data_IF_041107632763
#
_entry.id   IF_041107632763
#
_cell.length_a   1.000
_cell.length_b   1.000
_cell.length_c   1.000
_cell.angle_alpha   90.00
_cell.angle_beta   90.00
_cell.angle_gamma   90.00
#
_symmetry.space_group_name_H-M   'P 1'
#
loop_
_entity.id
_entity.type
_entity.pdbx_description
1 polymer ?
#
# COMPACT_ATOMS: atom_id res chain seq x y z
N UNK A 1 18.57 -7.93 13.34
CA UNK A 1 17.96 -8.67 12.34
C UNK A 1 16.70 -9.04 13.08
N UNK A 2 15.95 -7.95 14.16
CA UNK A 2 14.82 -7.52 15.07
C UNK A 2 13.55 -7.59 13.68
N UNK A 3 13.79 -6.45 12.59
CA UNK A 3 12.52 -6.16 12.18
C UNK A 3 11.99 -6.93 11.56
N UNK A 4 12.95 -8.09 10.68
CA UNK A 4 12.36 -9.42 9.88
C UNK A 4 11.05 -9.95 10.45
N UNK A 5 11.53 -10.22 11.94
CA UNK A 5 10.30 -10.75 13.07
C UNK A 5 9.04 -10.20 12.96
N UNK A 6 9.22 -8.40 12.76
CA UNK A 6 8.29 -7.80 13.21
C UNK A 6 7.55 -7.28 11.79
N UNK A 7 8.13 -7.53 10.57
CA UNK A 7 7.14 -7.47 9.70
C UNK A 7 6.53 -8.66 9.13
N UNK A 8 7.31 -9.32 9.03
CA UNK A 8 6.76 -11.23 8.65
C UNK A 8 7.53 -12.28 9.68
N UNK A 9 7.41 -13.21 9.31
CA UNK A 9 8.67 -14.05 10.39
C UNK A 9 9.54 -14.93 9.96
N UNK A 10 10.52 -14.93 10.84
CA UNK A 10 11.90 -15.61 10.27
C UNK A 10 11.98 -16.66 10.10
N UNK A 11 10.94 -17.52 10.25
CA UNK A 11 10.95 -19.05 9.90
C UNK A 11 10.67 -19.37 8.76
N UNK A 12 10.07 -18.22 7.62
CA UNK A 12 9.39 -18.73 6.72
C UNK A 12 8.12 -18.90 6.58
N UNK A 13 7.17 -18.89 7.87
CA UNK A 13 5.59 -18.93 7.66
C UNK A 13 5.26 -17.74 7.10
N UNK A 14 4.17 -17.64 6.48
CA UNK A 14 3.61 -16.70 6.04
C UNK A 14 2.85 -15.44 6.77
N UNK A 15 2.85 -14.50 6.86
CA UNK A 15 2.08 -13.56 7.60
C UNK A 15 1.27 -12.59 7.43
N UNK A 16 -0.22 -12.00 7.43
CA UNK A 16 -1.02 -11.41 7.15
C UNK A 16 -0.87 -10.23 7.68
N UNK A 17 -0.20 -9.11 6.94
CA UNK A 17 -0.71 -7.71 7.46
C UNK A 17 -2.11 -6.70 7.02
N UNK A 18 -3.08 -6.19 8.13
CA UNK A 18 -4.04 -5.99 7.32
C UNK A 18 -4.44 -4.29 8.30
N UNK A 19 -5.24 -3.47 7.46
CA UNK A 19 -4.80 -2.07 7.76
C UNK A 19 -6.38 -1.85 6.94
N UNK A 20 -6.38 -0.75 8.23
CA UNK A 20 -7.47 0.05 7.96
C UNK A 20 -7.33 1.51 7.71
N UNK A 21 -7.57 2.64 7.17
CA UNK A 21 -7.95 4.07 7.33
C UNK A 21 -9.14 4.65 6.22
N UNK A 22 -8.42 6.23 6.11
CA UNK A 22 -9.01 7.24 5.35
C UNK A 22 -8.34 7.51 3.93
N UNK A 23 -8.50 8.04 3.19
CA UNK A 23 -7.80 9.29 2.29
C UNK A 23 -8.57 10.03 2.30
N UNK A 24 -7.69 11.19 2.16
CA UNK A 24 -7.86 12.80 2.08
C UNK A 24 -7.41 12.97 0.48
N UNK A 25 -8.33 14.13 0.28
CA UNK A 25 -7.88 15.00 -1.18
C UNK A 25 -7.08 16.29 -0.48
N UNK A 26 -6.17 16.98 -1.16
CA UNK A 26 -6.11 18.52 -0.99
C UNK A 26 -5.61 19.20 -2.48
N UNK A 27 -6.66 20.47 -2.50
CA UNK A 27 -6.01 21.19 -3.93
C UNK A 27 -5.25 22.31 -2.92
N UNK A 28 -4.17 23.15 -3.87
CA UNK A 28 -3.73 23.73 -3.62
C UNK A 28 -4.34 25.12 -3.27
N UNK A 29 -5.33 25.25 -3.74
CA UNK A 29 -6.34 26.55 -3.54
C UNK A 29 -7.63 26.19 -2.97
N UNK A 30 -7.59 25.14 -1.99
CA UNK A 30 -9.02 24.04 -1.26
C UNK A 30 -8.24 23.85 -0.15
N UNK A 31 -9.39 23.38 0.77
CA UNK A 31 -9.37 22.70 1.89
C UNK A 31 -9.78 21.03 1.78
N UNK A 32 -8.94 19.89 3.14
CA UNK A 32 -8.84 18.83 2.58
C UNK A 32 -10.46 18.11 2.48
N UNK A 33 -10.54 17.58 1.93
CA UNK A 33 -11.59 16.36 1.47
C UNK A 33 -11.51 14.94 1.83
N UNK A 34 -12.66 14.05 2.61
CA UNK A 34 -12.70 12.97 2.82
C UNK A 34 -13.11 12.35 2.21
N UNK A 35 -12.05 11.63 1.10
CA UNK A 35 -12.51 11.09 -0.33
C UNK A 35 -12.75 10.08 -0.56
N UNK A 36 -12.16 8.94 0.54
CA UNK A 36 -12.43 7.30 0.51
C UNK A 36 -11.76 6.90 2.15
N UNK A 37 -12.92 5.78 2.70
CA UNK A 37 -12.04 4.71 3.10
C UNK A 37 -11.15 4.05 2.20
N UNK A 38 -10.09 3.37 3.48
CA UNK A 38 -9.50 2.65 2.27
C UNK A 38 -9.03 1.54 3.61
N UNK A 39 -9.14 -0.08 2.97
CA UNK A 39 -8.53 -0.92 3.67
C UNK A 39 -7.58 -2.28 2.89
N UNK A 40 -6.81 -3.13 3.49
CA UNK A 40 -6.34 -3.68 2.61
C UNK A 40 -5.36 -4.64 3.45
N UNK A 41 -4.60 -5.44 2.87
CA UNK A 41 -3.53 -6.67 2.78
C UNK A 41 -2.38 -6.67 2.72
N UNK A 42 -1.26 -7.01 2.99
CA UNK A 42 -0.16 -7.49 2.36
C UNK A 42 0.03 -8.61 3.15
N UNK A 43 0.44 -10.05 2.24
CA UNK A 43 0.90 -11.29 3.03
C UNK A 43 2.19 -11.18 2.12
N UNK A 44 3.27 -11.62 2.98
CA UNK A 44 4.53 -11.73 3.23
C UNK A 44 4.78 -13.19 3.62
N UNK A 45 6.12 -13.71 2.82
CA UNK A 45 6.95 -15.05 3.04
C UNK A 45 8.27 -14.13 3.32
N UNK A 46 8.94 -14.55 4.32
CA UNK A 46 10.53 -13.74 4.59
C UNK A 46 11.78 -15.12 4.30
N UNK A 47 12.46 -14.95 3.36
CA UNK A 47 13.58 -15.66 2.77
C UNK A 47 14.44 -15.36 3.37
N UNK A 48 15.35 -16.14 3.54
CA UNK A 48 17.05 -15.76 4.27
C UNK A 48 17.81 -15.46 2.71
N UNK A 49 18.49 -14.76 2.33
CA UNK A 49 19.43 -14.64 1.73
C UNK A 49 20.52 -13.59 1.28
N UNK A 50 21.33 -14.02 0.67
CA UNK A 50 23.12 -13.11 1.08
C UNK A 50 22.99 -12.14 1.64
N UNK A 51 23.28 -11.47 2.66
CA UNK A 51 23.11 -10.27 3.04
C UNK A 51 21.98 -9.60 3.80
N UNK A 52 21.14 -10.52 3.83
CA UNK A 52 19.90 -10.06 4.32
C UNK A 52 18.66 -11.47 4.22
N UNK A 53 17.29 -10.32 3.78
CA UNK A 53 16.12 -10.94 3.97
C UNK A 53 15.69 -10.65 2.20
N UNK A 54 14.53 -11.96 1.49
CA UNK A 54 14.28 -11.38 0.55
C UNK A 54 12.59 -11.47 1.26
N UNK A 55 11.94 -10.44 1.09
CA UNK A 55 9.99 -10.24 1.43
C UNK A 55 9.63 -11.31 0.49
N UNK A 56 8.95 -11.77 0.09
CA UNK A 56 8.16 -12.39 -0.86
C UNK A 56 6.49 -11.73 -0.69
N UNK A 57 5.84 -11.12 -1.01
CA UNK A 57 4.68 -10.50 -0.55
C UNK A 57 3.69 -10.46 -2.00
N UNK A 58 2.24 -10.27 -1.37
CA UNK A 58 1.38 -10.05 -2.35
C UNK A 58 0.59 -8.89 -1.65
N UNK A 59 0.02 -7.96 -2.36
CA UNK A 59 -0.43 -6.48 -1.78
C UNK A 59 -2.07 -6.28 -2.50
N UNK A 60 -3.31 -6.26 -1.80
CA UNK A 60 -4.38 -5.51 -2.34
C UNK A 60 -5.24 -4.72 -0.94
N UNK A 61 -5.97 -3.81 -2.15
CA UNK A 61 -6.60 -2.89 -1.00
C UNK A 61 -7.82 -2.38 -2.12
N UNK A 62 -8.72 -1.94 -0.75
CA UNK A 62 -10.35 -1.67 -1.61
C UNK A 62 -10.30 0.01 -1.34
N UNK A 63 -10.49 0.68 -2.31
CA UNK A 63 -11.10 1.80 -1.72
C UNK A 63 -12.41 1.65 -1.45
N UNK A 64 -13.03 2.36 -0.43
CA UNK A 64 -14.68 2.51 0.05
C UNK A 64 -15.73 3.69 0.29
N UNK A 65 -16.27 3.58 0.37
CA UNK A 65 -17.12 5.19 0.37
C UNK A 65 -16.98 5.28 2.17
N UNK A 66 -16.90 6.83 2.50
CA UNK A 66 -15.60 7.29 3.64
C UNK A 66 -16.93 7.31 4.52
N UNK A 67 -18.80 6.92 4.21
CA UNK A 67 -19.43 7.16 5.45
C UNK A 67 -20.33 5.90 5.44
N UNK A 68 -20.26 4.57 4.39
CA UNK A 68 -21.04 3.53 4.65
C UNK A 68 -19.99 2.18 4.84
N UNK A 69 -18.82 2.92 4.40
CA UNK A 69 -17.56 2.11 4.28
C UNK A 69 -17.35 0.48 3.15
N UNK A 70 -18.89 0.72 2.05
CA UNK A 70 -19.18 -0.04 1.24
C UNK A 70 -17.70 0.30 0.53
N UNK A 71 -17.69 -1.16 -0.51
CA UNK A 71 -16.90 -1.40 -1.60
C UNK A 71 -16.98 -0.19 -2.93
N UNK A 72 -16.76 1.10 -3.30
CA UNK A 72 -16.89 1.68 -4.12
C UNK A 72 -16.22 0.94 -5.81
N UNK A 73 -17.34 0.48 -6.77
CA UNK A 73 -17.22 0.19 -7.99
C UNK A 73 -17.03 1.69 -8.72
N UNK A 74 -17.49 2.65 -8.81
CA UNK A 74 -17.75 4.12 -9.27
C UNK A 74 -17.61 4.63 -8.08
N UNK A 75 -16.90 6.30 -8.60
CA UNK A 75 -17.40 7.13 -7.93
C UNK A 75 -17.65 8.48 -8.39
N UNK A 76 -18.81 9.06 -8.31
CA UNK A 76 -18.86 10.49 -8.28
C UNK A 76 -17.58 11.32 -7.97
N UNK A 77 -16.71 11.85 -8.68
CA UNK A 77 -15.43 12.70 -8.40
C UNK A 77 -15.94 13.72 -8.12
N UNK A 78 -15.85 14.67 -7.00
CA UNK A 78 -16.58 16.04 -6.27
C UNK A 78 -15.97 16.93 -6.72
N UNK A 79 -14.59 16.83 -7.27
CA UNK A 79 -13.59 17.99 -7.65
C UNK A 79 -13.32 17.63 -9.22
N UNK A 80 -14.26 17.01 -10.22
CA UNK A 80 -13.95 16.87 -11.49
C UNK A 80 -15.43 16.84 -11.85
N UNK A 81 -16.51 16.65 -11.17
CA UNK A 81 -17.49 16.29 -11.66
C UNK A 81 -18.37 15.32 -12.28
N UNK A 82 -17.10 14.20 -12.82
CA UNK A 82 -16.87 12.96 -13.20
C UNK A 82 -17.22 11.87 -13.14
N UNK A 83 -18.18 10.92 -13.16
CA UNK A 83 -18.16 9.67 -12.53
C UNK A 83 -16.80 8.87 -12.69
N UNK A 84 -16.07 8.16 -12.04
CA UNK A 84 -15.10 7.11 -12.47
C UNK A 84 -15.19 5.93 -12.07
N UNK A 85 -14.71 4.97 -12.91
CA UNK A 85 -14.76 3.33 -12.01
C UNK A 85 -13.11 3.52 -11.18
N UNK A 86 -13.52 3.12 -10.09
CA UNK A 86 -12.85 2.89 -9.21
C UNK A 86 -11.66 1.44 -9.71
N UNK A 87 -10.58 1.99 -9.57
CA UNK A 87 -9.51 0.71 -9.62
C UNK A 87 -8.77 0.50 -7.93
N UNK A 88 -9.21 -0.66 -7.50
CA UNK A 88 -8.60 -1.04 -6.41
C UNK A 88 -7.44 -1.57 -6.27
N UNK A 89 -6.54 -1.53 -5.70
CA UNK A 89 -5.19 -2.03 -5.70
C UNK A 89 -5.02 -3.63 -5.34
N UNK A 90 -3.78 -4.23 -6.42
CA UNK A 90 -3.81 -5.75 -6.53
C UNK A 90 -2.07 -5.83 -7.31
N UNK A 91 -1.21 -5.67 -6.31
CA UNK A 91 -0.13 -5.91 -7.00
C UNK A 91 0.51 -7.27 -6.48
N UNK A 92 0.85 -7.86 -7.37
CA UNK A 92 1.58 -9.36 -7.55
C UNK A 92 2.90 -9.44 -8.25
N UNK A 93 4.29 -9.62 -7.89
CA UNK A 93 4.61 -9.45 -6.39
C UNK A 93 4.82 -8.04 -6.59
N UNK A 94 4.90 -7.95 -4.90
CA UNK A 94 5.63 -6.70 -3.95
C UNK A 94 6.77 -7.44 -3.51
N UNK A 95 7.51 -7.99 -4.10
CA UNK A 95 9.11 -8.16 -3.55
C UNK A 95 9.85 -7.00 -3.01
N UNK A 96 10.43 -7.63 -2.14
CA UNK A 96 11.37 -6.22 -1.06
C UNK A 96 12.66 -6.95 -0.78
N UNK A 97 13.68 -6.35 -0.85
CA UNK A 97 15.04 -6.76 -0.20
C UNK A 97 14.76 -5.88 1.23
N UNK A 98 15.65 -6.74 2.79
CA UNK A 98 15.76 -6.06 3.67
C UNK A 98 17.33 -6.54 3.48
N UNK A 99 17.95 -5.55 3.54
CA UNK A 99 19.43 -5.80 4.04
C UNK A 99 19.86 -5.72 5.47
N UNK A 100 21.38 -6.26 6.12
CA UNK A 100 21.46 -6.61 6.85
C UNK A 100 21.52 -5.31 7.73
N UNK A 101 21.46 -3.86 7.01
CA UNK A 101 21.25 -3.06 7.87
C UNK A 101 20.61 -2.77 8.90
N UNK A 102 20.63 -2.19 10.15
CA UNK A 102 19.67 -1.97 11.26
C UNK A 102 18.46 -0.93 10.75
N UNK A 103 17.45 -1.35 10.93
CA UNK A 103 16.68 -0.19 10.63
C UNK A 103 15.87 0.89 11.44
N UNK A 104 16.11 1.77 11.53
CA UNK A 104 16.30 2.92 12.60
C UNK A 104 14.38 2.80 13.71
N UNK A 105 15.17 2.96 15.04
CA UNK A 105 14.10 2.61 15.72
C UNK A 105 14.38 3.68 16.82
N UNK A 106 12.93 3.60 17.83
CA UNK A 106 12.85 4.53 18.80
C UNK A 106 12.30 3.55 19.93
N UNK A 107 12.91 3.86 20.92
CA UNK A 107 12.01 3.27 22.12
C UNK A 107 11.33 3.77 23.04
N UNK A 108 10.05 3.99 23.01
CA UNK A 108 8.94 4.50 24.13
C UNK A 108 8.10 3.73 25.16
N UNK A 109 8.70 3.58 26.70
CA UNK A 109 8.07 2.72 27.48
C UNK A 109 8.81 1.43 27.21
N UNK A 110 8.11 0.28 26.81
CA UNK A 110 8.37 -1.07 26.30
C UNK A 110 8.21 -1.64 25.20
N UNK A 111 7.89 -0.42 24.38
CA UNK A 111 7.84 -0.30 22.91
C UNK A 111 8.83 -0.09 22.45
N UNK A 112 9.24 -0.66 21.11
CA UNK A 112 10.17 -0.33 20.21
C UNK A 112 9.76 0.22 18.93
N UNK A 113 9.94 0.90 18.21
CA UNK A 113 9.14 1.96 16.71
C UNK A 113 10.18 1.42 15.98
N UNK A 114 10.14 0.94 14.73
CA UNK A 114 10.69 0.71 13.68
C UNK A 114 10.10 1.90 12.64
N UNK A 115 10.92 3.07 12.36
CA UNK A 115 10.56 4.01 11.67
C UNK A 115 10.81 3.67 9.96
N UNK A 116 10.25 3.97 9.05
CA UNK A 116 10.45 3.25 7.63
C UNK A 116 9.88 4.43 7.13
N UNK A 117 11.03 4.84 6.13
CA UNK A 117 10.30 6.47 5.66
C UNK A 117 11.04 5.98 3.48
N UNK A 118 10.15 5.59 3.41
CA UNK A 118 9.94 5.46 1.54
C UNK A 118 9.91 6.53 0.59
N UNK A 119 10.98 7.11 0.18
CA UNK A 119 10.87 7.86 -0.49
C UNK A 119 11.03 7.66 -2.19
N UNK A 120 9.67 8.06 -2.61
CA UNK A 120 9.59 7.56 -4.32
C UNK A 120 10.24 8.49 -5.40
N UNK A 121 10.84 8.04 -6.21
CA UNK A 121 11.17 9.49 -7.23
C UNK A 121 11.57 8.27 -8.36
N UNK A 122 10.91 8.36 -9.49
CA UNK A 122 10.95 7.70 -10.98
C UNK A 122 10.48 8.05 -11.73
N UNK A 123 10.40 7.38 -13.03
CA UNK A 123 9.96 8.11 -14.78
C UNK A 123 8.13 7.83 -14.49
N UNK A 124 7.38 8.61 -14.79
CA UNK A 124 5.67 7.83 -14.48
C UNK A 124 5.80 6.81 -15.80
N UNK A 125 4.93 5.76 -15.27
CA UNK A 125 4.65 4.99 -16.44
C UNK A 125 3.54 5.59 -17.32
N UNK A 126 2.98 6.29 -16.84
CA UNK A 126 2.08 7.19 -17.48
C UNK A 126 2.11 8.21 -18.03
N UNK A 127 2.78 9.13 -18.86
CA UNK A 127 3.59 10.31 -19.94
C UNK A 127 2.30 11.90 -20.14
N UNK A 128 2.34 12.47 -19.20
CA UNK A 128 1.47 13.36 -19.54
C UNK A 128 0.91 13.30 -21.51
N UNK A 129 2.02 13.50 -22.19
CA UNK A 129 1.70 13.81 -23.33
C UNK A 129 0.33 12.58 -23.76
N UNK A 130 0.40 11.26 -23.22
CA UNK A 130 -0.28 10.11 -23.82
C UNK A 130 -1.55 10.20 -22.60
N UNK A 131 -1.34 10.53 -21.63
CA UNK A 131 -2.45 10.69 -20.42
C UNK A 131 -2.63 11.73 -20.26
N UNK A 132 -3.32 13.32 -20.50
CA UNK A 132 -3.06 14.08 -20.11
C UNK A 132 -4.27 14.21 -18.90
N UNK A 133 -5.47 13.40 -18.81
CA UNK A 133 -6.23 13.67 -18.39
C UNK A 133 -5.93 12.61 -16.34
N UNK A 134 -4.98 11.57 -16.82
CA UNK A 134 -4.91 11.02 -16.15
C UNK A 134 -3.15 11.03 -15.21
N UNK A 135 -2.65 11.55 -15.71
CA UNK A 135 -1.11 11.55 -14.88
C UNK A 135 -0.74 13.38 -14.54
N UNK A 136 -0.07 13.77 -13.79
CA UNK A 136 0.11 14.98 -13.15
C UNK A 136 1.33 15.27 -13.15
N UNK A 137 2.23 14.19 -14.09
CA UNK A 137 3.73 14.65 -13.98
C UNK A 137 4.51 13.21 -15.01
N UNK A 138 5.49 13.65 -15.50
CA UNK A 138 6.07 13.03 -16.06
C UNK A 138 7.13 12.24 -15.24
N UNK A 139 7.53 12.46 -13.98
CA UNK A 139 8.02 11.81 -12.67
C UNK A 139 6.88 11.58 -11.66
N UNK A 140 6.73 10.38 -11.37
CA UNK A 140 6.22 9.66 -10.63
C UNK A 140 6.86 10.40 -8.99
N UNK A 141 6.41 10.80 -8.24
CA UNK A 141 6.72 11.41 -6.72
C UNK A 141 5.45 11.19 -5.66
N UNK A 142 6.47 10.16 -4.70
CA UNK A 142 5.61 9.57 -3.72
C UNK A 142 6.39 9.34 -2.13
N UNK A 143 5.49 9.80 -1.16
CA UNK A 143 6.44 9.43 0.50
C UNK A 143 5.48 8.81 1.16
N UNK A 144 5.95 7.95 1.19
CA UNK A 144 5.49 6.11 2.37
C UNK A 144 6.13 6.29 4.15
N UNK A 145 5.68 6.65 5.16
CA UNK A 145 5.84 6.64 6.17
C UNK A 145 5.44 5.45 7.05
N UNK A 146 6.10 4.63 7.43
CA UNK A 146 5.89 3.52 8.54
C UNK A 146 6.41 3.20 9.82
N UNK A 147 5.64 3.40 11.06
CA UNK A 147 5.73 2.84 12.29
C UNK A 147 5.34 1.65 12.47
N UNK A 148 6.16 0.98 12.76
CA UNK A 148 5.84 -0.46 13.57
C UNK A 148 6.07 -0.59 14.95
N UNK A 149 5.10 -1.12 15.71
CA UNK A 149 5.07 -1.02 16.98
C UNK A 149 5.50 -2.54 17.84
N UNK A 150 6.41 -3.00 18.42
CA UNK A 150 6.76 -4.27 19.22
C UNK A 150 6.67 -3.73 20.20
N UNK A 151 6.53 -4.77 21.09
CA UNK A 151 6.74 -5.01 22.75
C UNK A 151 8.40 -5.33 22.50
N UNK A 152 9.20 -4.56 23.39
CA UNK A 152 10.32 -5.50 23.70
C UNK A 152 10.50 -6.73 24.20
N UNK A 153 9.24 -6.82 25.48
CA UNK A 153 9.38 -8.16 25.82
C UNK A 153 8.83 -9.57 24.43
N UNK A 154 8.33 -9.26 23.48
CA UNK A 154 8.29 -9.91 22.60
C UNK A 154 9.43 -10.35 21.57
N UNK A 155 9.87 -9.11 21.35
CA UNK A 155 11.55 -9.24 21.10
C UNK A 155 12.62 -9.88 21.64
N UNK A 156 12.89 -9.58 22.82
CA UNK A 156 13.53 -10.20 23.96
C UNK A 156 13.35 -11.89 23.93
N UNK A 157 12.31 -12.57 23.28
CA UNK A 157 11.72 -13.61 23.72
C UNK A 157 12.04 -14.71 22.69
N UNK A 158 12.86 -14.09 21.50
CA UNK A 158 13.28 -15.14 20.46
C UNK A 158 12.14 -15.86 19.18
N UNK A 159 11.01 -15.30 19.64
CA UNK A 159 9.65 -16.20 18.85
C UNK A 159 9.95 -15.76 17.46
N UNK A 160 9.87 -16.17 16.47
CA UNK A 160 10.33 -16.06 14.45
C UNK A 160 9.14 -15.39 14.17
N UNK A 161 8.16 -15.24 14.60
CA UNK A 161 6.99 -14.15 14.06
C UNK A 161 6.23 -13.14 15.41
N UNK A 162 7.21 -12.09 15.84
CA UNK A 162 6.29 -11.13 16.65
C UNK A 162 4.95 -9.70 16.32
N UNK A 163 4.37 -10.38 16.89
CA UNK A 163 3.15 -9.34 17.38
C UNK A 163 3.69 -7.92 16.97
N UNK A 164 2.79 -7.24 16.52
CA UNK A 164 2.88 -5.58 15.79
C UNK A 164 1.65 -4.73 15.63
N UNK A 165 1.35 -3.94 15.74
CA UNK A 165 0.88 -2.60 15.01
C UNK A 165 1.63 -1.79 14.46
N UNK A 166 0.95 -1.26 13.40
CA UNK A 166 1.52 -0.17 12.94
C UNK A 166 0.61 1.15 12.12
N UNK A 167 1.15 2.44 12.04
CA UNK A 167 0.70 2.81 11.08
C UNK A 167 1.41 3.72 9.76
N UNK A 168 0.59 3.59 9.47
CA UNK A 168 1.22 4.40 7.39
C UNK A 168 0.48 5.57 7.18
N UNK A 169 1.50 6.48 6.71
CA UNK A 169 1.12 7.63 6.17
C UNK A 169 1.23 7.56 4.70
N UNK A 170 0.56 8.04 3.37
CA UNK A 170 1.47 7.64 2.49
C UNK A 170 0.88 9.61 1.76
N UNK A 171 1.68 10.25 0.79
CA UNK A 171 1.52 11.59 0.41
C UNK A 171 1.78 10.52 -0.77
N UNK A 172 1.02 11.36 -2.13
CA UNK A 172 1.03 11.11 -3.26
C UNK A 172 0.24 11.82 -4.44
N UNK A 173 0.99 12.17 -5.91
CA UNK A 173 -0.25 12.27 -6.76
C UNK A 173 -1.60 12.15 -6.52
N UNK A 174 -2.23 12.42 -7.49
CA UNK A 174 -4.16 11.89 -7.53
C UNK A 174 -3.55 10.80 -8.38
N UNK A 175 -4.68 9.69 -7.64
CA UNK A 175 -4.30 8.24 -8.92
C UNK A 175 -4.93 8.66 -10.01
N UNK A 176 -4.39 7.77 -11.28
CA UNK A 176 -4.87 8.06 -12.64
C UNK A 176 -6.05 7.65 -12.88
N UNK A 177 -7.16 7.05 -12.07
CA UNK A 177 -7.98 6.50 -12.69
C UNK A 177 -9.31 7.68 -12.57
N UNK A 178 -8.88 8.57 -10.72
CA UNK A 178 -9.29 9.77 -10.35
C UNK A 178 -9.64 10.51 -11.72
N UNK A 179 -8.87 11.10 -12.48
CA UNK A 179 -8.96 11.57 -14.03
C UNK A 179 -8.96 13.18 -13.41
N UNK A 180 -7.89 13.20 -12.37
CA UNK A 180 -7.70 14.53 -12.25
C UNK A 180 -6.71 15.60 -13.12
N UNK A 181 -6.07 14.79 -13.93
CA UNK A 181 -4.87 15.84 -14.85
C UNK A 181 -3.50 16.69 -14.17
N UNK A 182 -3.44 17.38 -14.58
CA UNK A 182 -2.45 18.20 -13.89
C UNK A 182 -3.09 19.34 -12.85
N UNK A 183 -4.22 18.84 -12.64
CA UNK A 183 -4.70 19.47 -10.97
C UNK A 183 -3.33 19.76 -9.86
N UNK A 184 -3.35 20.99 -9.58
CA UNK A 184 -2.25 21.04 -8.39
C UNK A 184 -2.91 20.34 -7.26
N UNK A 185 -2.29 19.54 -5.84
CA UNK A 185 -2.76 19.01 -4.80
C UNK A 185 -2.51 17.54 -5.04
N UNK A 186 -2.98 16.38 -3.75
CA UNK A 186 -2.56 15.15 -4.17
C UNK A 186 -3.84 14.33 -2.73
N UNK A 187 -2.96 13.42 -2.43
CA UNK A 187 -3.75 12.55 -1.34
C UNK A 187 -2.77 12.27 -0.22
N UNK A 188 -3.51 12.15 0.75
CA UNK A 188 -2.84 11.66 1.88
C UNK A 188 -3.67 10.66 2.28
N UNK A 189 -2.89 9.46 2.82
CA UNK A 189 -3.15 8.30 3.43
C UNK A 189 -3.08 8.44 4.74
N UNK A 190 -3.95 7.53 5.64
CA UNK A 190 -3.57 7.41 7.15
C UNK A 190 -4.33 6.50 7.50
N UNK A 191 -3.98 5.58 7.84
CA UNK A 191 -4.15 3.84 8.00
C UNK A 191 -3.34 3.54 8.98
N UNK A 192 -3.45 2.61 9.70
CA UNK A 192 -3.37 2.08 11.04
C UNK A 192 -3.19 0.54 10.85
N UNK A 193 -2.79 -0.68 11.02
CA UNK A 193 -2.92 -1.98 10.89
C UNK A 193 -2.14 -2.85 11.89
N UNK A 194 -2.18 -4.25 12.02
CA UNK A 194 -1.45 -5.35 12.23
C UNK A 194 -1.24 -6.59 11.99
N UNK A 195 -0.21 -7.33 12.45
CA UNK A 195 -0.47 -8.45 11.74
C UNK A 195 -1.59 -9.19 12.56
N UNK A 196 -2.38 -10.37 11.77
CA UNK A 196 -4.26 -10.75 11.41
C UNK A 196 -3.80 -11.94 11.59
N UNK A 197 -4.45 -12.76 12.29
CA UNK A 197 -4.57 -14.29 12.18
C UNK A 197 -5.53 -14.37 10.60
N UNK A 198 -6.19 -13.43 10.56
CA UNK A 198 -7.75 -13.44 9.73
C UNK A 198 -7.71 -12.34 9.16
N UNK A 199 -8.45 -11.83 7.85
CA UNK A 199 -8.63 -10.65 7.59
C UNK A 199 -10.01 -10.75 7.58
N UNK A 200 -11.01 -9.40 7.71
CA UNK A 200 -12.19 -9.12 6.89
C UNK A 200 -13.24 -10.14 5.92
N UNK A 201 -13.90 -10.87 6.28
CA UNK A 201 -15.18 -11.69 5.89
C UNK A 201 -14.74 -10.96 4.35
N UNK A 202 -15.27 -9.68 4.33
CA UNK A 202 -15.78 -8.75 2.74
C UNK A 202 -14.61 -8.24 2.37
N UNK A 203 -13.34 -8.73 2.94
CA UNK A 203 -11.95 -8.17 2.09
C UNK A 203 -11.34 -9.54 1.70
N UNK A 204 -12.02 -10.67 2.20
CA UNK A 204 -11.40 -11.83 1.89
C UNK A 204 -12.15 -12.35 0.44
N UNK A 205 -13.54 -12.16 0.39
CA UNK A 205 -14.45 -12.05 -0.54
C UNK A 205 -14.00 -11.99 -1.75
N UNK A 206 -13.50 -10.04 -1.56
CA UNK A 206 -13.07 -9.47 -2.70
C UNK A 206 -11.51 -9.55 -3.44
N UNK A 207 -11.18 -9.96 -2.68
CA UNK A 207 -9.62 -9.95 -2.66
C UNK A 207 -9.30 -11.49 -3.57
N UNK A 208 -9.93 -12.26 -3.39
CA UNK A 208 -10.03 -13.79 -3.84
C UNK A 208 -8.62 -14.77 -3.38
N UNK A 209 -8.65 -15.55 -3.44
CA UNK A 209 -7.67 -17.14 -2.21
C UNK A 209 -6.51 -16.30 -2.89
N UNK A 210 -5.94 -16.12 -4.27
CA UNK A 210 -5.08 -15.92 -4.68
C UNK A 210 -3.67 -15.03 -4.13
N UNK A 211 -4.44 -14.05 -3.42
CA UNK A 211 -4.07 -12.74 -2.65
C UNK A 211 -3.82 -12.60 -1.16
N UNK A 212 -4.93 -14.14 -0.75
CA UNK A 212 -4.46 -14.60 0.58
C UNK A 212 -3.00 -15.43 0.83
N UNK A 213 -2.20 -15.44 0.10
CA UNK A 213 -1.00 -16.36 -0.22
C UNK A 213 0.02 -15.49 -0.46
N UNK A 214 1.37 -15.66 -0.18
CA UNK A 214 2.40 -14.83 -0.67
C UNK A 214 3.18 -16.25 -1.72
N UNK A 215 3.99 -15.26 -2.52
CA UNK A 215 4.38 -15.82 -3.75
C UNK A 215 5.38 -16.59 -3.18
N UNK A 216 5.81 -18.11 -3.91
CA UNK A 216 6.48 -19.24 -3.61
C UNK A 216 8.02 -18.85 -3.84
N UNK A 217 8.60 -18.43 -5.19
CA UNK A 217 9.43 -17.52 -5.07
C UNK A 217 9.38 -15.83 -5.81
N UNK A 218 11.31 -15.73 -5.72
CA UNK A 218 10.97 -14.27 -6.28
C UNK A 218 10.89 -14.32 -7.34
N UNK A 219 10.54 -13.50 -8.06
CA UNK A 219 9.75 -12.74 -9.73
C UNK A 219 9.91 -11.54 -9.58
N UNK A 220 9.99 -11.09 -11.03
CA UNK A 220 9.18 -9.57 -11.03
C UNK A 220 8.10 -9.13 -11.43
N UNK A 221 7.74 -7.62 -10.77
CA UNK A 221 6.30 -7.45 -10.83
C UNK A 221 5.31 -7.90 -12.22
N UNK A 222 4.24 -8.97 -11.91
CA UNK A 222 3.32 -9.14 -13.17
C UNK A 222 2.30 -8.38 -12.96
N UNK A 223 1.79 -7.89 -11.94
CA UNK A 223 0.47 -7.06 -11.81
C UNK A 223 0.85 -5.56 -11.08
N UNK A 224 0.64 -4.59 -11.48
CA UNK A 224 0.65 -3.74 -10.52
C UNK A 224 -0.03 -2.64 -10.79
N UNK A 225 -0.61 -1.71 -9.92
CA UNK A 225 -2.02 -0.72 -9.79
C UNK A 225 -1.70 -0.39 -11.55
N UNK A 226 -0.32 0.12 -12.14
CA UNK A 226 0.21 1.01 -13.53
C UNK A 226 -0.52 0.36 -14.27
N UNK A 227 0.03 -1.28 -14.10
CA UNK A 227 -0.11 -2.02 -15.31
C UNK A 227 -1.53 -2.21 -15.57
N UNK A 228 -2.12 -2.53 -14.92
CA UNK A 228 -3.72 -2.66 -14.74
C UNK A 228 -4.45 -1.45 -15.15
N UNK A 229 -3.63 0.00 -14.85
CA UNK A 229 -4.37 1.12 -15.54
C UNK A 229 -4.06 0.93 -16.77
N UNK A 230 -2.90 1.00 -17.24
CA UNK A 230 -2.58 1.21 -18.80
C UNK A 230 -3.30 0.10 -19.80
N UNK A 231 -3.97 -0.90 -19.22
CA UNK A 231 -4.63 -2.11 -19.87
C UNK A 231 -5.85 -1.74 -19.99
N UNK A 232 -6.20 -0.95 -19.10
CA UNK A 232 -7.41 -0.57 -19.13
C UNK A 232 -8.31 0.79 -19.92
N UNK A 233 -7.22 1.49 -19.68
CA UNK A 233 -6.80 2.81 -21.10
C UNK A 233 -6.81 2.35 -22.24
N UNK A 234 -6.25 0.90 -22.93
CA UNK A 234 -5.77 0.82 -23.94
C UNK A 234 -7.20 -0.17 -24.59
N UNK A 235 -8.42 -0.79 -23.45
CA UNK A 235 -9.57 -0.85 -23.98
C UNK A 235 -10.64 0.47 -24.21
N UNK A 236 -10.51 1.05 -23.69
CA UNK A 236 -11.50 2.63 -23.85
C UNK A 236 -11.32 3.11 -25.39
N UNK A 237 -12.00 2.78 -25.99
CA UNK A 237 -12.23 4.08 -27.38
C UNK A 237 -11.56 4.97 -27.28
N UNK A 238 -10.58 5.86 -27.91
CA UNK A 238 -10.38 7.07 -27.89
C UNK A 238 -11.39 8.22 -28.45
N UNK A 239 -11.91 8.54 -27.77
CA UNK A 239 -12.69 9.48 -28.28
C UNK A 239 -12.46 10.74 -28.77
#
# INVERSE_FOLDING_TARGET
MDFIRVRASSDGAETISYWTGDVYGWQDDGGPHHLFGFEGLNVARAVEADGGWQLLTREAALYLDPRTREVLDTWDNPLTERAVEVQHVFNDPVNQRLGAYPVPTTRLGDQVIYNIDIRLAYPSPLKVADHPDNSASDTYRALELFQFFASAKDLDSGVPDVPCVFSWCRVSPWLPWMAMGQRGGGLVYHCRGAKVAEVPQRLRERVGEHFLHAPAEWSAPNVTSWTAFAERAARQPRG
#
